data_IF_387143424030
#
_entry.id   IF_387143424030
#
_cell.length_a   1.000
_cell.length_b   1.000
_cell.length_c   1.000
_cell.angle_alpha   90.00
_cell.angle_beta   90.00
_cell.angle_gamma   90.00
#
_symmetry.space_group_name_H-M   'P 1'
#
loop_
_entity.id
_entity.type
_entity.pdbx_description
1 polymer ?
#
# COMPACT_ATOMS: atom_id res chain seq x y z
N UNK A 1 61.76 -8.78 -21.22
CA UNK A 1 60.54 -8.20 -21.03
C UNK A 1 59.39 -9.16 -21.40
N UNK A 2 58.71 -9.88 -20.69
CA UNK A 2 58.01 -10.05 -19.40
C UNK A 2 57.44 -10.86 -19.29
N UNK A 3 57.79 -11.54 -17.85
CA UNK A 3 57.13 -12.36 -17.12
C UNK A 3 56.14 -12.36 -16.63
N UNK A 4 55.09 -13.33 -17.18
CA UNK A 4 53.86 -13.19 -16.51
C UNK A 4 53.38 -13.76 -15.14
N UNK A 5 53.14 -12.56 -14.44
CA UNK A 5 53.17 -12.93 -13.31
C UNK A 5 51.34 -13.89 -12.89
N UNK A 6 51.82 -15.09 -13.38
CA UNK A 6 51.14 -16.11 -12.02
C UNK A 6 50.59 -16.06 -10.92
N UNK A 7 49.79 -14.83 -10.78
CA UNK A 7 49.19 -15.21 -9.27
C UNK A 7 48.21 -16.83 -8.76
N UNK A 8 49.34 -17.48 -9.23
CA UNK A 8 48.80 -18.85 -8.17
C UNK A 8 48.21 -18.64 -6.76
N UNK A 9 47.03 -17.86 -6.64
CA UNK A 9 46.57 -17.79 -5.35
C UNK A 9 46.05 -19.60 -4.69
N UNK A 10 46.71 -19.94 -3.87
CA UNK A 10 46.35 -21.40 -3.15
C UNK A 10 44.74 -21.25 -3.04
N UNK A 11 44.03 -22.19 -3.37
CA UNK A 11 42.44 -22.26 -3.37
C UNK A 11 42.41 -21.69 -1.85
N UNK A 12 41.19 -21.61 -1.57
CA UNK A 12 40.95 -21.03 -0.12
C UNK A 12 40.56 -22.17 0.56
N UNK A 13 40.86 -22.17 1.80
CA UNK A 13 40.07 -23.22 3.08
C UNK A 13 38.46 -23.51 2.22
N UNK A 14 37.49 -22.36 1.79
CA UNK A 14 36.58 -22.84 1.65
C UNK A 14 36.23 -23.95 0.08
N UNK A 15 37.24 -23.34 -0.69
CA UNK A 15 37.03 -23.65 -1.83
C UNK A 15 37.71 -25.21 -2.11
N UNK A 16 38.53 -25.97 -0.99
CA UNK A 16 39.00 -27.28 -0.79
C UNK A 16 37.91 -28.24 -0.41
N UNK A 17 37.19 -27.44 1.03
CA UNK A 17 35.95 -28.20 1.61
C UNK A 17 35.30 -28.09 0.49
N UNK A 18 34.68 -27.15 -0.65
CA UNK A 18 33.90 -27.06 -1.63
C UNK A 18 34.41 -28.43 -2.81
N UNK A 19 35.39 -28.50 -2.86
CA UNK A 19 35.86 -29.59 -4.01
C UNK A 19 35.92 -31.02 -3.36
N UNK A 20 36.27 -30.94 -2.49
CA UNK A 20 36.13 -32.78 -1.48
C UNK A 20 34.83 -32.84 -1.32
N UNK A 21 33.68 -32.18 -0.71
CA UNK A 21 32.48 -32.60 -0.41
C UNK A 21 32.07 -32.56 -2.15
N UNK A 22 31.66 -32.00 -2.87
CA UNK A 22 31.46 -32.11 -4.43
C UNK A 22 32.35 -33.40 -5.52
N UNK A 23 33.21 -33.91 -4.83
CA UNK A 23 34.50 -35.04 -5.50
C UNK A 23 33.40 -36.38 -4.63
N UNK A 24 33.04 -36.21 -3.08
CA UNK A 24 32.52 -37.43 -2.99
C UNK A 24 30.62 -37.59 -3.22
N UNK A 25 29.98 -36.69 -4.11
CA UNK A 25 28.68 -36.71 -4.68
C UNK A 25 28.54 -37.03 -5.80
N UNK A 26 27.69 -38.05 -5.73
CA UNK A 26 27.02 -38.56 -7.40
C UNK A 26 27.13 -36.71 -7.94
N UNK A 27 27.52 -37.64 -9.44
CA UNK A 27 27.25 -35.93 -10.65
C UNK A 27 25.28 -36.02 -10.11
N UNK A 28 25.53 -34.48 -10.29
CA UNK A 28 23.75 -34.38 -10.28
C UNK A 28 23.22 -33.73 -8.99
N UNK A 29 23.82 -34.70 -8.10
CA UNK A 29 23.35 -34.27 -6.57
C UNK A 29 23.06 -32.70 -5.82
N UNK A 30 23.86 -31.48 -6.45
CA UNK A 30 23.57 -30.84 -6.07
C UNK A 30 22.09 -29.93 -6.78
N UNK A 31 21.91 -30.36 -8.31
CA UNK A 31 20.61 -30.10 -8.90
C UNK A 31 19.44 -31.08 -8.30
N UNK A 32 19.55 -31.85 -8.13
CA UNK A 32 18.47 -32.89 -7.34
C UNK A 32 17.91 -31.83 -6.12
N UNK A 33 19.22 -32.10 -5.27
CA UNK A 33 18.80 -30.72 -4.12
C UNK A 33 18.11 -29.43 -4.43
N UNK A 34 18.52 -28.92 -5.80
CA UNK A 34 18.12 -27.51 -5.37
C UNK A 34 16.37 -28.00 -6.33
N UNK A 35 16.37 -28.89 -7.53
CA UNK A 35 14.68 -28.77 -7.68
C UNK A 35 13.45 -29.38 -6.64
N UNK A 36 14.06 -30.18 -5.66
CA UNK A 36 13.71 -30.93 -4.59
C UNK A 36 13.46 -29.68 -3.62
N UNK A 37 14.22 -28.75 -3.48
CA UNK A 37 14.09 -27.96 -2.06
C UNK A 37 12.80 -26.74 -2.92
N UNK A 38 12.62 -26.49 -4.55
CA UNK A 38 11.46 -25.65 -4.96
C UNK A 38 10.65 -26.78 -5.19
N UNK A 39 10.43 -28.06 -5.42
CA UNK A 39 9.21 -28.45 -5.46
C UNK A 39 8.46 -28.83 -4.08
N UNK A 40 9.78 -28.75 -2.91
CA UNK A 40 8.97 -28.79 -1.42
C UNK A 40 8.20 -26.98 -1.62
N UNK A 41 8.99 -25.92 -1.45
CA UNK A 41 9.07 -24.60 -1.13
C UNK A 41 7.34 -24.73 -2.25
N UNK A 42 6.98 -25.04 -3.30
CA UNK A 42 5.91 -24.70 -4.28
C UNK A 42 4.49 -25.71 -3.56
N UNK A 43 4.85 -27.25 -3.35
CA UNK A 43 3.99 -27.73 -2.70
C UNK A 43 3.62 -27.07 -1.08
N UNK A 44 4.54 -26.67 -0.02
CA UNK A 44 4.17 -25.80 0.89
C UNK A 44 3.40 -24.49 0.87
N UNK A 45 4.14 -23.74 -0.09
CA UNK A 45 2.86 -22.26 -0.50
C UNK A 45 1.23 -23.23 -0.64
N UNK A 46 1.53 -24.23 -1.76
CA UNK A 46 0.02 -24.48 -2.15
C UNK A 46 -0.62 -24.66 -1.30
N UNK A 47 -0.10 -25.54 -0.54
CA UNK A 47 -0.97 -26.21 0.87
C UNK A 47 -1.30 -25.22 1.85
N UNK A 48 -0.43 -24.29 2.30
CA UNK A 48 -0.97 -22.86 2.72
C UNK A 48 -1.79 -22.01 2.49
N UNK A 49 -1.71 -21.48 0.55
CA UNK A 49 -2.94 -20.82 0.03
C UNK A 49 -4.37 -21.67 0.07
N UNK A 50 -4.16 -22.93 -0.31
CA UNK A 50 -5.43 -23.64 -0.25
C UNK A 50 -6.21 -24.07 1.30
N UNK A 51 -5.23 -23.68 2.48
CA UNK A 51 -5.89 -23.71 3.92
C UNK A 51 -6.39 -22.49 4.05
N UNK A 52 -5.66 -21.30 3.46
CA UNK A 52 -6.50 -20.34 3.68
C UNK A 52 -7.41 -19.94 2.96
N UNK A 53 -7.68 -20.01 1.86
CA UNK A 53 -8.76 -20.37 0.77
C UNK A 53 -9.93 -21.39 1.43
N UNK A 54 -9.66 -22.06 1.93
CA UNK A 54 -11.06 -23.04 2.69
C UNK A 54 -11.13 -22.31 3.66
N UNK A 55 -10.01 -22.33 4.72
CA UNK A 55 -10.60 -20.82 5.93
C UNK A 55 -11.66 -19.97 5.28
N UNK A 56 -11.27 -19.05 4.53
CA UNK A 56 -11.83 -17.90 4.19
C UNK A 56 -13.50 -18.25 3.23
N UNK A 57 -13.32 -19.79 2.63
CA UNK A 57 -14.44 -19.85 2.27
C UNK A 57 -15.88 -20.16 3.12
N UNK A 58 -15.02 -21.02 4.36
CA UNK A 58 -16.31 -21.55 5.53
C UNK A 58 -16.36 -21.30 6.84
N UNK A 59 -14.98 -20.15 7.31
CA UNK A 59 -15.34 -19.91 8.32
C UNK A 59 -15.35 -18.49 8.64
N UNK A 60 -14.69 -17.89 7.73
CA UNK A 60 -14.39 -16.31 7.81
C UNK A 60 -16.03 -15.59 8.25
N UNK A 61 -16.40 -15.39 9.55
CA UNK A 61 -17.32 -13.99 9.71
C UNK A 61 -16.93 -12.93 9.82
N UNK A 62 -15.61 -12.87 10.32
CA UNK A 62 -15.47 -11.11 10.42
C UNK A 62 -15.04 -10.49 9.34
N UNK A 63 -14.80 -10.62 8.37
CA UNK A 63 -14.44 -10.13 6.85
C UNK A 63 -16.13 -9.49 6.98
N UNK A 64 -17.50 -10.10 6.78
CA UNK A 64 -18.43 -9.21 6.74
C UNK A 64 -18.77 -8.26 7.75
N UNK A 65 -18.68 -8.80 8.89
CA UNK A 65 -18.97 -7.47 10.25
C UNK A 65 -18.24 -6.46 10.19
N UNK A 66 -16.53 -6.37 9.62
CA UNK A 66 -16.10 -5.53 9.54
C UNK A 66 -15.87 -4.70 8.11
N UNK A 67 -16.33 -5.17 6.79
CA UNK A 67 -16.63 -4.56 5.89
C UNK A 67 -18.72 -3.77 6.25
N UNK A 68 -19.30 -4.41 7.23
CA UNK A 68 -20.98 -3.67 7.14
C UNK A 68 -20.17 -1.91 8.00
N UNK A 69 -19.27 -2.75 8.78
CA UNK A 69 -18.87 -1.42 10.06
C UNK A 69 -18.25 -0.39 9.28
N UNK A 70 -17.39 -0.86 8.12
CA UNK A 70 -16.69 0.36 7.36
C UNK A 70 -17.51 1.16 6.67
N UNK A 71 -18.40 0.57 6.26
CA UNK A 71 -19.76 1.12 5.27
C UNK A 71 -20.46 2.11 6.20
N UNK A 72 -20.78 1.52 7.70
CA UNK A 72 -21.31 2.56 8.59
C UNK A 72 -20.78 3.94 8.36
N UNK A 73 -19.13 3.79 9.12
CA UNK A 73 -18.21 4.80 8.88
C UNK A 73 -18.17 5.61 8.23
N UNK A 74 -18.12 5.34 6.89
CA UNK A 74 -18.34 6.06 5.66
C UNK A 74 -19.76 7.03 5.35
N UNK A 75 -20.73 6.34 5.84
CA UNK A 75 -21.65 7.00 5.94
C UNK A 75 -21.91 8.27 7.08
N UNK A 76 -21.78 7.92 7.83
CA UNK A 76 -21.74 8.73 9.20
C UNK A 76 -20.45 9.34 8.89
N UNK A 77 -19.39 9.78 8.28
CA UNK A 77 -18.32 10.53 7.56
C UNK A 77 -19.02 11.58 7.53
N UNK A 78 -19.55 11.22 5.56
CA UNK A 78 -20.37 11.82 5.25
C UNK A 78 -21.32 12.89 5.37
N UNK A 79 -21.94 12.08 6.30
CA UNK A 79 -23.31 12.89 6.94
C UNK A 79 -22.85 14.12 8.07
N UNK A 80 -21.35 13.66 8.76
CA UNK A 80 -21.13 14.93 9.36
C UNK A 80 -20.30 15.97 8.53
N UNK A 81 -20.02 15.91 7.54
CA UNK A 81 -19.29 16.51 6.33
C UNK A 81 -20.52 17.69 5.88
N UNK A 82 -21.33 17.17 5.36
CA UNK A 82 -22.60 17.80 4.54
C UNK A 82 -23.07 18.16 6.31
N UNK A 83 -23.11 17.71 7.26
CA UNK A 83 -23.77 18.99 8.46
C UNK A 83 -22.74 20.41 8.28
N UNK A 84 -21.48 19.69 8.84
CA UNK A 84 -20.82 20.72 9.07
C UNK A 84 -20.75 21.67 7.84
N UNK A 85 -21.25 21.36 6.66
CA UNK A 85 -21.01 22.19 5.66
C UNK A 85 -22.04 22.90 5.33
N UNK A 86 -23.07 22.52 5.46
CA UNK A 86 -24.58 23.40 5.85
C UNK A 86 -24.52 24.27 6.90
N UNK A 87 -24.08 23.70 7.86
CA UNK A 87 -23.93 24.89 9.34
C UNK A 87 -23.34 26.30 8.91
N UNK A 88 -21.54 26.10 8.46
CA UNK A 88 -20.95 26.48 7.74
C UNK A 88 -21.86 27.87 6.65
N UNK A 89 -22.44 27.34 5.66
CA UNK A 89 -23.52 28.00 4.71
C UNK A 89 -24.39 28.82 5.24
N UNK A 90 -24.78 28.28 6.71
CA UNK A 90 -25.65 28.97 7.94
C UNK A 90 -25.11 30.28 8.40
N UNK A 91 -23.68 29.99 8.80
CA UNK A 91 -23.00 31.08 9.07
C UNK A 91 -23.39 32.40 7.84
N UNK A 92 -22.40 31.95 7.08
CA UNK A 92 -22.14 32.71 5.62
C UNK A 92 -23.25 33.14 5.93
N UNK A 93 -24.06 33.31 5.66
CA UNK A 93 -25.92 33.56 5.14
C UNK A 93 -26.28 34.92 6.55
N UNK A 94 -25.74 34.17 7.05
CA UNK A 94 -25.88 35.01 8.29
C UNK A 94 -25.39 36.28 8.61
N UNK A 95 -24.02 36.66 7.81
CA UNK A 95 -23.10 37.95 7.53
C UNK A 95 -23.94 38.45 6.04
N UNK A 96 -24.59 37.99 5.68
CA UNK A 96 -25.49 38.83 4.76
C UNK A 96 -26.12 39.53 4.68
N UNK A 97 -26.80 39.36 6.02
CA UNK A 97 -27.84 40.13 7.00
C UNK A 97 -26.53 41.44 7.82
N UNK A 98 -25.65 41.53 7.75
CA UNK A 98 -24.62 42.66 8.09
C UNK A 98 -24.50 43.29 6.59
N UNK A 99 -24.57 42.97 5.39
CA UNK A 99 -24.06 43.19 4.53
C UNK A 99 -24.78 44.39 4.10
N UNK A 100 -24.22 45.78 3.85
CA UNK A 100 -24.39 47.11 3.54
C UNK A 100 -24.37 47.23 1.76
N UNK A 101 -24.50 46.98 1.16
CA UNK A 101 -23.92 47.36 -0.49
C UNK A 101 -23.99 48.94 -0.49
N UNK A 102 -25.03 49.80 -0.26
CA UNK A 102 -24.68 50.96 -0.26
C UNK A 102 -22.80 51.51 0.13
N UNK A 103 -22.40 50.93 1.49
CA UNK A 103 -20.84 50.96 2.07
C UNK A 103 -19.82 51.54 0.95
N UNK A 104 -20.16 50.35 -0.07
CA UNK A 104 -19.17 50.23 -1.67
C UNK A 104 -19.15 51.06 -2.11
N UNK A 105 -20.03 52.49 -2.50
CA UNK A 105 -20.20 52.71 -3.21
C UNK A 105 -19.36 54.58 -3.13
N UNK A 106 -18.64 54.93 -3.82
CA UNK A 106 -17.74 56.03 -4.09
C UNK A 106 -18.35 57.43 -3.68
N UNK A 107 -18.38 58.13 -2.96
CA UNK A 107 -18.88 59.63 -2.98
C UNK A 107 -19.11 59.94 -4.45
N UNK A 108 -20.26 60.84 -4.54
CA UNK A 108 -20.39 61.46 -6.17
C UNK A 108 -20.90 60.10 -6.94
N UNK A 109 -20.90 58.65 -7.08
CA UNK A 109 -20.89 58.03 -7.96
C UNK A 109 -22.51 56.95 -7.71
N UNK A 110 -23.34 56.73 -8.75
CA UNK A 110 -24.20 56.06 -8.97
C UNK A 110 -23.72 54.48 -8.37
N UNK A 111 -24.87 54.02 -7.47
CA UNK A 111 -24.32 52.53 -6.92
C UNK A 111 -24.46 51.33 -7.71
N UNK A 112 -23.62 50.89 -8.11
CA UNK A 112 -23.25 49.68 -9.06
C UNK A 112 -23.79 48.15 -8.96
N UNK A 113 -24.64 47.89 -9.77
CA UNK A 113 -25.46 47.19 -9.58
C UNK A 113 -24.98 45.35 -9.17
N UNK A 114 -23.28 45.42 -9.65
CA UNK A 114 -22.83 44.26 -8.98
C UNK A 114 -22.89 43.76 -7.70
N UNK A 115 -23.01 45.06 -6.68
CA UNK A 115 -22.94 44.60 -5.23
C UNK A 115 -24.77 44.55 -4.94
N UNK A 116 -25.33 44.49 -5.58
CA UNK A 116 -27.14 44.49 -4.86
C UNK A 116 -26.93 42.50 -4.84
N UNK A 117 -26.68 42.06 -3.94
CA UNK A 117 -26.90 41.21 -3.66
C UNK A 117 -28.29 40.88 -3.42
#
# INVERSE_FOLDING_TARGET
MAQQIEASTKPSFMTRASTFALSKMKVGTPLYSLAYGVAGGIILSGLVYAGRCAYLMCFDHEYYKIQSRKRYYEKQLLFFREQEETNSAHYLASLSAEYDPVATRMPFQPLDAKYRF
#
